data_IF_791501753621
#
_entry.id   IF_791501753621
#
_cell.length_a   1.000
_cell.length_b   1.000
_cell.length_c   1.000
_cell.angle_alpha   90.00
_cell.angle_beta   90.00
_cell.angle_gamma   90.00
#
_symmetry.space_group_name_H-M   'P 1'
#
loop_
_entity.id
_entity.type
_entity.pdbx_description
1 polymer ?
#
# COMPACT_ATOMS: atom_id res chain seq x y z
N UNK A 1 -23.79 2.15 -21.21
CA UNK A 1 -22.83 1.25 -20.58
C UNK A 1 -21.74 1.12 -21.14
N UNK A 2 -20.98 1.66 -21.21
CA UNK A 2 -19.26 1.56 -21.57
C UNK A 2 -18.73 0.50 -20.98
N UNK A 3 -18.32 -0.33 -22.39
CA UNK A 3 -17.78 -2.14 -22.03
C UNK A 3 -16.34 -1.04 -21.55
N UNK A 4 -16.04 -1.69 -20.48
CA UNK A 4 -14.86 -0.78 -19.97
C UNK A 4 -13.93 -2.58 -19.82
N UNK A 5 -13.57 -3.07 -21.13
CA UNK A 5 -12.94 -4.44 -20.80
C UNK A 5 -11.35 -4.15 -20.46
N UNK A 6 -10.69 -3.08 -20.51
CA UNK A 6 -9.53 -3.18 -19.69
C UNK A 6 -9.36 -2.32 -18.21
N UNK A 7 -9.06 -3.35 -17.36
CA UNK A 7 -8.56 -2.48 -16.39
C UNK A 7 -7.94 -1.59 -16.48
N UNK A 8 -8.31 -0.41 -16.01
CA UNK A 8 -7.23 1.05 -15.67
C UNK A 8 -6.02 0.48 -14.69
N UNK A 9 -5.26 1.68 -15.11
CA UNK A 9 -4.03 0.84 -14.11
C UNK A 9 -4.51 1.87 -12.58
N UNK A 10 -5.10 3.11 -12.54
CA UNK A 10 -5.71 3.00 -11.79
C UNK A 10 -6.75 2.31 -10.58
N UNK A 11 -7.16 1.34 -11.07
CA UNK A 11 -8.50 0.58 -10.19
C UNK A 11 -7.35 -0.48 -9.60
N UNK A 12 -6.34 -0.84 -10.53
CA UNK A 12 -5.37 -1.82 -9.94
C UNK A 12 -4.71 -1.07 -8.61
N UNK A 13 -4.24 -0.18 -8.63
CA UNK A 13 -3.86 0.78 -7.40
C UNK A 13 -3.97 0.59 -6.51
N UNK A 14 -5.70 0.87 -6.92
CA UNK A 14 -6.94 0.63 -5.79
C UNK A 14 -6.94 -0.67 -4.73
N UNK A 15 -5.86 -1.89 -5.29
CA UNK A 15 -6.11 -3.50 -4.99
C UNK A 15 -4.93 -3.76 -4.29
N UNK A 16 -4.10 -2.82 -4.18
CA UNK A 16 -3.03 -2.95 -3.08
C UNK A 16 -2.85 -2.38 -2.19
N UNK A 17 -2.67 -2.05 -0.83
CA UNK A 17 -2.87 -1.01 -0.13
C UNK A 17 -1.50 -0.63 0.22
N UNK A 18 -1.38 0.82 0.39
CA UNK A 18 0.18 0.99 0.81
C UNK A 18 0.37 1.81 2.50
N UNK A 19 1.36 1.97 2.80
CA UNK A 19 1.70 2.93 4.32
C UNK A 19 1.16 4.25 3.75
N UNK A 20 1.31 5.07 2.98
CA UNK A 20 0.33 6.45 2.55
C UNK A 20 -0.78 5.94 2.79
N UNK A 21 -1.80 4.97 2.30
CA UNK A 21 -3.05 5.19 2.60
C UNK A 21 -3.67 5.16 4.25
N UNK A 22 -2.79 4.34 4.63
CA UNK A 22 -2.80 4.44 6.31
C UNK A 22 -2.87 5.94 6.98
N UNK A 23 -1.57 6.48 6.12
CA UNK A 23 -0.96 7.76 6.87
C UNK A 23 -2.24 8.85 6.40
N UNK A 24 -3.01 8.74 5.39
CA UNK A 24 -3.84 9.40 4.94
C UNK A 24 -5.38 9.28 5.69
N UNK A 25 -5.69 7.99 6.38
CA UNK A 25 -6.57 7.57 6.54
C UNK A 25 -6.62 8.33 8.09
N UNK A 26 -5.16 8.30 8.54
CA UNK A 26 -5.05 9.04 10.14
C UNK A 26 -5.46 10.18 10.03
N UNK A 27 -4.49 10.77 9.48
CA UNK A 27 -4.92 12.40 8.83
C UNK A 27 -6.10 12.81 8.89
N UNK A 28 -6.96 12.04 7.60
CA UNK A 28 -8.20 12.51 7.18
C UNK A 28 -8.97 12.17 8.62
N UNK A 29 -9.33 11.15 9.29
CA UNK A 29 -9.59 10.89 10.51
C UNK A 29 -9.44 11.84 11.87
N UNK A 30 -8.06 12.49 11.94
CA UNK A 30 -8.58 13.28 12.65
C UNK A 30 -8.31 14.99 12.47
N UNK A 31 -8.40 15.17 11.22
CA UNK A 31 -8.66 16.31 10.65
C UNK A 31 -10.55 16.42 10.69
N UNK A 32 -10.61 15.28 10.47
CA UNK A 32 -12.41 15.20 10.47
C UNK A 32 -12.93 15.43 12.18
N UNK A 33 -12.02 14.82 12.86
CA UNK A 33 -12.76 15.11 14.62
C UNK A 33 -12.22 16.64 14.57
N UNK A 34 -11.37 17.48 14.17
CA UNK A 34 -10.95 18.76 15.00
C UNK A 34 -11.93 19.96 14.10
N UNK A 35 -12.56 19.37 12.85
CA UNK A 35 -13.34 20.11 12.25
C UNK A 35 -14.77 20.11 12.42
N UNK A 36 -15.48 18.82 13.21
CA UNK A 36 -16.57 18.23 13.95
C UNK A 36 -16.41 19.48 15.11
N UNK A 37 -15.18 18.92 15.97
CA UNK A 37 -15.15 20.03 17.32
C UNK A 37 -15.30 21.27 17.13
N UNK A 38 -14.93 21.83 16.44
CA UNK A 38 -14.94 23.55 15.73
C UNK A 38 -16.69 24.01 15.61
N UNK A 39 -16.83 25.24 16.30
CA UNK A 39 -17.92 25.86 16.59
C UNK A 39 -18.54 26.89 14.82
N UNK A 40 -17.43 26.63 14.18
CA UNK A 40 -18.50 26.98 12.76
C UNK A 40 -18.40 25.74 12.22
N UNK A 41 -19.81 26.04 10.67
CA UNK A 41 -20.17 25.26 10.50
C UNK A 41 -19.49 24.58 8.99
N UNK A 42 -18.54 23.95 9.28
CA UNK A 42 -17.68 23.59 7.91
C UNK A 42 -17.57 22.05 8.09
N UNK A 43 -18.94 21.96 8.20
CA UNK A 43 -18.62 19.59 7.82
C UNK A 43 -18.15 19.89 6.94
N UNK A 44 -18.49 19.78 5.76
CA UNK A 44 -18.07 19.95 4.37
C UNK A 44 -16.79 19.28 3.82
N UNK A 45 -15.85 19.72 4.47
CA UNK A 45 -14.13 19.98 3.89
C UNK A 45 -13.57 18.49 4.55
N UNK A 46 -13.86 18.24 6.04
CA UNK A 46 -14.15 16.78 6.82
C UNK A 46 -14.49 15.54 6.14
N UNK A 47 -16.00 15.57 5.69
CA UNK A 47 -16.73 14.62 5.12
C UNK A 47 -15.95 14.46 3.63
N UNK A 48 -15.76 15.21 2.77
CA UNK A 48 -15.05 15.20 1.87
C UNK A 48 -13.56 14.21 2.11
N UNK A 49 -13.00 14.59 2.79
CA UNK A 49 -11.60 14.11 2.97
C UNK A 49 -12.06 12.50 3.55
N UNK A 50 -12.84 12.37 4.61
CA UNK A 50 -13.28 10.92 4.69
C UNK A 50 -13.75 10.08 3.26
N UNK A 51 -14.46 10.74 2.67
CA UNK A 51 -15.26 9.87 1.41
C UNK A 51 -13.62 10.15 0.30
N UNK A 52 -13.53 10.79 0.02
CA UNK A 52 -12.05 10.81 -1.06
C UNK A 52 -11.41 9.64 -0.31
N UNK A 53 -10.95 9.12 0.56
CA UNK A 53 -10.70 7.59 1.39
C UNK A 53 -11.25 6.64 1.22
N UNK A 54 -12.74 6.48 1.32
CA UNK A 54 -13.41 5.27 1.44
C UNK A 54 -14.16 5.33 0.30
N UNK A 55 -14.00 5.88 -0.88
CA UNK A 55 -14.96 6.10 -1.60
C UNK A 55 -14.43 4.95 -2.96
N UNK A 56 -13.52 5.17 -3.41
CA UNK A 56 -12.48 4.73 -4.61
C UNK A 56 -12.08 3.24 -4.14
N UNK A 57 -12.19 3.03 -2.69
CA UNK A 57 -11.49 1.36 -2.96
C UNK A 57 -12.90 0.85 -2.88
N UNK A 58 -14.28 1.66 -2.43
CA UNK A 58 -15.75 0.82 -2.60
C UNK A 58 -15.74 0.45 -4.42
N UNK A 59 -15.85 1.60 -4.84
CA UNK A 59 -16.29 1.71 -6.14
C UNK A 59 -14.97 0.14 -7.35
N UNK A 60 -13.85 0.32 -6.67
CA UNK A 60 -12.71 -0.70 -7.00
C UNK A 60 -13.62 -1.85 -6.79
N UNK A 61 -14.14 -2.23 -5.58
CA UNK A 61 -14.81 -3.29 -4.85
C UNK A 61 -15.97 -3.77 -5.59
N UNK A 62 -16.64 -3.23 -5.97
CA UNK A 62 -18.09 -3.12 -7.04
C UNK A 62 -17.76 -3.69 -8.32
N UNK A 63 -17.12 -2.76 -8.57
CA UNK A 63 -16.10 -3.35 -10.03
C UNK A 63 -15.67 -4.71 -10.35
N UNK A 64 -14.67 -5.10 -9.16
CA UNK A 64 -14.36 -6.51 -9.00
C UNK A 64 -15.13 -7.57 -9.07
N UNK A 65 -16.55 -7.28 -8.40
CA UNK A 65 -17.76 -8.13 -8.46
C UNK A 65 -18.71 -8.08 -9.70
N UNK A 66 -18.76 -6.79 -10.37
CA UNK A 66 -19.08 -6.49 -11.38
C UNK A 66 -18.95 -7.35 -12.56
N UNK A 67 -17.62 -7.84 -12.58
CA UNK A 67 -16.42 -8.11 -13.29
C UNK A 67 -16.28 -9.52 -13.03
N UNK A 68 -16.75 -10.55 -11.88
CA UNK A 68 -16.35 -11.47 -11.70
C UNK A 68 -15.09 -11.66 -10.55
N UNK A 69 -14.34 -11.22 -10.30
CA UNK A 69 -13.21 -10.81 -10.47
C UNK A 69 -13.06 -10.63 -8.78
N UNK A 70 -13.07 -11.87 -8.05
CA UNK A 70 -12.68 -12.21 -6.59
C UNK A 70 -11.55 -11.53 -5.81
N UNK A 71 -10.21 -11.28 -6.47
CA UNK A 71 -9.36 -11.15 -6.39
C UNK A 71 -9.15 -9.34 -6.40
N UNK A 72 -9.61 -8.45 -7.54
CA UNK A 72 -9.88 -7.10 -7.41
C UNK A 72 -10.59 -6.84 -6.19
N UNK A 73 -12.10 -7.22 -6.24
CA UNK A 73 -13.09 -7.56 -5.07
C UNK A 73 -12.19 -7.73 -3.35
N UNK A 74 -11.72 -8.50 -3.05
CA UNK A 74 -11.08 -8.76 -1.92
C UNK A 74 -10.01 -7.62 -1.74
N UNK A 75 -9.21 -7.32 -2.69
CA UNK A 75 -8.12 -6.63 -2.26
C UNK A 75 -8.86 -5.26 -1.90
N UNK A 76 -9.30 -4.48 -2.94
CA UNK A 76 -9.90 -3.40 -3.04
C UNK A 76 -11.38 -3.11 -1.40
N UNK A 77 -11.51 -4.43 -1.16
CA UNK A 77 -12.49 -4.47 0.12
C UNK A 77 -11.59 -4.08 1.20
N UNK A 78 -10.41 -5.02 0.62
CA UNK A 78 -9.76 -4.55 2.19
C UNK A 78 -9.17 -3.56 2.55
N UNK A 79 -8.43 -2.59 1.53
CA UNK A 79 -8.05 -1.37 1.47
C UNK A 79 -9.05 -0.10 1.97
N UNK A 80 -9.98 -0.61 1.57
CA UNK A 80 -11.67 0.18 2.32
C UNK A 80 -11.47 -0.16 3.68
N UNK A 81 -11.07 -1.49 3.98
CA UNK A 81 -11.33 -1.97 5.68
C UNK A 81 -10.27 -1.53 6.38
N UNK A 82 -9.06 -1.45 6.23
CA UNK A 82 -8.23 -0.48 6.92
C UNK A 82 -8.07 0.93 6.62
N UNK A 83 -8.59 1.58 5.81
CA UNK A 83 -9.08 2.79 5.86
C UNK A 83 -10.01 3.55 6.84
N UNK A 84 -11.23 2.36 7.05
CA UNK A 84 -11.81 2.49 7.86
C UNK A 84 -11.46 2.31 9.31
N UNK A 85 -11.01 1.48 9.74
CA UNK A 85 -10.63 1.19 10.83
C UNK A 85 -9.34 2.47 11.50
N UNK A 86 -8.46 3.04 10.50
CA UNK A 86 -7.47 4.12 10.73
C UNK A 86 -8.62 5.33 11.32
N UNK A 87 -9.06 5.36 10.31
CA UNK A 87 -10.01 7.31 10.53
C UNK A 87 -10.23 6.48 12.09
N UNK A 88 -11.38 5.23 12.07
CA UNK A 88 -12.33 5.27 13.41
C UNK A 88 -10.91 5.67 14.61
N UNK A 89 -10.23 4.94 14.58
CA UNK A 89 -8.91 4.65 15.58
C UNK A 89 -8.21 6.31 15.73
N UNK A 90 -8.11 7.17 14.67
CA UNK A 90 -7.82 8.37 15.01
C UNK A 90 -8.77 9.46 15.16
N UNK A 91 -9.95 9.13 14.80
CA UNK A 91 -11.26 10.08 15.32
C UNK A 91 -11.10 9.43 16.98
N UNK A 92 -11.09 7.97 17.20
CA UNK A 92 -10.85 7.93 18.83
C UNK A 92 -10.22 8.61 19.51
N UNK A 93 -8.91 8.74 19.27
CA UNK A 93 -7.70 9.26 19.52
C UNK A 93 -7.99 11.01 19.62
N UNK A 94 -8.29 11.42 18.61
CA UNK A 94 -8.86 12.81 19.08
C UNK A 94 -10.00 13.50 19.98
N UNK A 95 -10.98 12.52 20.42
CA UNK A 95 -12.36 12.65 20.94
C UNK A 95 -11.31 12.74 22.30
N UNK A 96 -10.49 11.64 22.69
CA UNK A 96 -9.58 11.56 24.13
C UNK A 96 -8.74 12.75 24.27
N UNK A 97 -8.58 13.25 23.44
CA UNK A 97 -7.05 14.60 23.30
C UNK A 97 -7.78 15.39 23.66
N UNK A 98 -9.26 15.78 22.87
CA UNK A 98 -10.11 16.82 23.08
C UNK A 98 -10.86 17.05 24.22
N UNK A 99 -10.47 15.83 25.48
CA UNK A 99 -11.48 15.80 26.60
C UNK A 99 -12.94 15.98 26.24
N UNK A 100 -13.30 15.70 25.08
CA UNK A 100 -15.00 15.51 25.01
C UNK A 100 -16.07 15.11 26.43
N UNK A 101 -16.83 15.73 26.95
CA UNK A 101 -17.48 15.62 27.64
C UNK A 101 -18.21 14.23 27.59
N UNK A 102 -17.79 13.03 28.26
CA UNK A 102 -18.83 11.82 28.43
C UNK A 102 -19.71 11.50 28.85
N UNK A 103 -20.50 11.24 27.99
CA UNK A 103 -22.36 10.69 28.32
C UNK A 103 -22.57 9.47 29.42
N UNK A 104 -22.46 10.29 30.38
CA UNK A 104 -22.72 9.41 31.65
C UNK A 104 -23.77 7.83 31.56
N UNK A 105 -23.20 6.89 31.50
CA UNK A 105 -24.64 5.81 31.35
C UNK A 105 -25.42 5.73 32.77
N UNK A 106 -26.75 5.78 32.69
CA UNK A 106 -27.49 5.38 34.24
C UNK A 106 -27.14 4.36 34.49
N UNK A 107 -26.92 2.96 34.02
CA UNK A 107 -26.84 1.48 34.40
C UNK A 107 -25.19 1.08 34.20
N UNK A 108 -24.44 1.46 35.32
CA UNK A 108 -23.06 1.10 35.75
C UNK A 108 -22.82 -0.05 34.80
N UNK A 109 -23.62 -1.32 35.29
CA UNK A 109 -23.14 -2.52 34.61
C UNK A 109 -23.25 -2.63 32.87
N UNK A 110 -24.17 -1.98 32.39
CA UNK A 110 -24.31 -1.33 30.88
C UNK A 110 -23.24 -0.64 30.27
N UNK A 111 -22.76 0.45 31.29
CA UNK A 111 -21.66 0.38 31.08
C UNK A 111 -20.61 -0.12 30.75
N UNK A 112 -20.18 -1.24 31.57
CA UNK A 112 -19.24 -1.81 31.58
C UNK A 112 -19.21 -3.01 30.47
N UNK A 113 -20.16 -3.45 30.00
CA UNK A 113 -20.41 -4.04 28.97
C UNK A 113 -20.45 -3.57 27.45
N UNK A 114 -20.81 -2.51 27.18
CA UNK A 114 -20.57 -1.55 26.45
C UNK A 114 -18.52 -1.05 26.04
N UNK A 115 -18.41 -1.29 27.03
CA UNK A 115 -17.07 -0.61 26.62
C UNK A 115 -16.16 -2.31 26.61
N UNK A 116 -16.23 -3.51 27.42
CA UNK A 116 -15.74 -4.37 26.81
C UNK A 116 -15.99 -4.82 25.26
N UNK A 117 -17.70 -4.26 25.02
CA UNK A 117 -17.61 -4.92 23.38
C UNK A 117 -16.93 -3.80 22.62
N UNK A 118 -16.32 -2.75 22.87
CA UNK A 118 -16.08 -1.49 22.00
C UNK A 118 -14.36 -1.94 22.22
N UNK A 119 -13.30 -2.57 23.15
CA UNK A 119 -12.27 -2.58 23.73
C UNK A 119 -12.09 -4.15 22.48
N UNK A 120 -13.05 -4.95 22.60
CA UNK A 120 -12.96 -6.39 21.77
C UNK A 120 -13.25 -5.99 20.21
N UNK A 121 -14.29 -5.18 20.00
CA UNK A 121 -14.04 -4.70 18.52
C UNK A 121 -13.22 -4.08 17.91
N UNK A 122 -12.49 -3.30 18.90
CA UNK A 122 -11.46 -1.95 18.50
C UNK A 122 -10.18 -3.17 18.15
N UNK A 123 -9.91 -4.47 18.94
CA UNK A 123 -8.77 -5.46 18.97
C UNK A 123 -9.21 -6.07 18.33
N UNK A 124 -10.10 -6.67 17.46
CA UNK A 124 -10.15 -8.04 16.64
C UNK A 124 -10.18 -7.13 15.26
N UNK A 125 -10.40 -5.85 15.16
CA UNK A 125 -10.08 -4.99 13.95
C UNK A 125 -9.16 -4.78 13.62
N UNK A 126 -8.33 -4.27 14.93
CA UNK A 126 -6.93 -3.86 14.51
C UNK A 126 -5.61 -4.22 14.74
N UNK A 127 -5.60 -6.09 15.13
CA UNK A 127 -5.33 -7.11 15.05
C UNK A 127 -4.64 -7.73 13.78
N UNK A 128 -5.46 -7.93 12.54
CA UNK A 128 -5.16 -8.41 11.62
C UNK A 128 -4.98 -7.06 10.10
N UNK A 129 -5.26 -5.53 10.99
CA UNK A 129 -4.78 -4.25 10.07
C UNK A 129 -3.08 -4.03 10.57
N UNK A 130 -2.65 -4.34 11.42
CA UNK A 130 -1.29 -4.25 11.96
C UNK A 130 -0.64 -5.80 11.15
N UNK A 131 -1.02 -6.73 11.71
CA UNK A 131 -0.10 -8.00 10.55
C UNK A 131 -0.10 -7.71 9.21
N UNK A 132 -1.23 -7.20 8.46
CA UNK A 132 -1.22 -6.63 7.02
C UNK A 132 -0.28 -5.51 7.11
N UNK A 133 -0.55 -4.18 7.75
CA UNK A 133 0.55 -2.96 7.60
C UNK A 133 2.24 -3.87 8.03
N UNK A 134 2.43 -4.91 8.31
CA UNK A 134 3.97 -5.31 8.90
C UNK A 134 3.96 -6.07 7.29
N UNK A 135 3.29 -6.76 6.79
CA UNK A 135 3.51 -7.13 5.46
C UNK A 135 3.37 -6.18 4.82
N UNK A 136 3.39 -5.06 4.58
CA UNK A 136 2.94 -3.87 3.56
C UNK A 136 4.37 -3.28 3.58
N UNK A 137 4.81 -2.62 4.81
CA UNK A 137 6.27 -2.56 5.29
C UNK A 137 7.34 -3.26 4.80
N UNK A 138 6.99 -3.98 4.84
CA UNK A 138 8.25 -5.46 4.51
C UNK A 138 8.27 -5.29 3.27
N UNK A 139 7.50 -5.61 2.52
CA UNK A 139 6.92 -5.36 0.95
C UNK A 139 8.33 -4.28 0.32
N UNK A 140 7.65 -3.03 1.00
CA UNK A 140 7.76 -1.55 0.30
C UNK A 140 9.72 -1.33 0.40
N UNK A 141 9.77 -1.44 1.90
CA UNK A 141 11.21 -1.98 2.44
C UNK A 141 12.37 -2.44 1.45
N UNK A 142 11.93 -3.73 1.06
CA UNK A 142 12.40 -4.63 -0.09
C UNK A 142 12.38 -3.99 -1.45
N UNK A 143 11.12 -3.71 -2.16
CA UNK A 143 11.17 -3.06 -3.21
C UNK A 143 11.97 -1.52 -2.88
N UNK A 144 12.66 -0.76 -2.57
CA UNK A 144 13.07 0.31 -2.33
C UNK A 144 14.47 -0.03 -1.98
N UNK A 145 14.86 -1.16 -1.31
CA UNK A 145 16.05 -1.62 -1.30
C UNK A 145 16.47 -2.40 -2.60
N UNK A 146 15.34 -3.07 -3.66
CA UNK A 146 15.72 -3.57 -4.54
C UNK A 146 16.11 -2.79 -5.73
N UNK A 147 15.52 -1.23 -5.80
CA UNK A 147 15.50 -0.45 -6.81
C UNK A 147 16.52 0.63 -6.20
N UNK A 148 17.18 0.29 -5.33
CA UNK A 148 18.26 1.07 -5.21
C UNK A 148 19.97 0.47 -5.55
N UNK A 149 19.42 -1.03 -5.04
CA UNK A 149 20.36 -2.10 -5.42
C UNK A 149 20.71 -2.11 -7.59
N UNK A 150 19.52 -2.12 -7.76
CA UNK A 150 19.47 -1.71 -9.23
C UNK A 150 20.04 -0.57 -9.61
N UNK A 151 19.81 0.78 -9.22
CA UNK A 151 20.15 1.84 -9.31
C UNK A 151 21.87 2.41 -9.17
N UNK A 152 22.24 1.20 -7.93
CA UNK A 152 23.91 1.70 -8.00
C UNK A 152 24.39 0.76 -8.65
N UNK A 153 24.11 -0.55 -8.40
CA UNK A 153 25.00 -1.74 -9.05
C UNK A 153 24.74 -2.02 -10.46
N UNK A 154 23.76 -1.91 -10.55
CA UNK A 154 23.34 -2.62 -12.52
C UNK A 154 23.74 -1.06 -13.55
N UNK A 155 24.48 0.07 -12.90
CA UNK A 155 24.51 1.21 -14.13
C UNK A 155 25.99 0.90 -15.07
N UNK A 156 25.95 -0.19 -16.15
CA UNK A 156 26.86 -0.45 -16.42
C UNK A 156 27.50 0.19 -17.99
N UNK A 157 28.07 0.60 -18.01
CA UNK A 157 28.43 1.46 -18.92
C UNK A 157 27.93 0.62 -20.88
N UNK A 158 27.30 1.67 -21.20
CA UNK A 158 26.30 1.80 -22.53
C UNK A 158 25.09 0.75 -22.23
N UNK A 159 24.74 0.22 -20.87
CA UNK A 159 23.59 -0.71 -20.82
C UNK A 159 22.80 0.00 -20.21
N UNK A 160 21.32 -0.16 -20.62
CA UNK A 160 20.42 0.59 -19.87
C UNK A 160 19.42 -0.32 -19.09
N UNK A 161 18.53 -0.41 -18.01
CA UNK A 161 17.55 -0.72 -17.62
C UNK A 161 16.27 -0.48 -18.25
N UNK A 162 15.57 -1.67 -18.91
CA UNK A 162 14.49 -1.16 -19.67
C UNK A 162 13.15 -1.71 -19.09
N UNK A 163 13.29 -2.90 -18.08
CA UNK A 163 12.30 -3.08 -17.65
C UNK A 163 12.40 -3.72 -15.91
N UNK A 164 12.12 -3.64 -15.19
CA UNK A 164 12.13 -4.18 -13.92
C UNK A 164 10.92 -5.18 -12.86
N UNK A 165 11.38 -6.17 -12.42
CA UNK A 165 9.85 -6.57 -11.90
C UNK A 165 10.57 -7.16 -10.62
N UNK A 166 10.40 -6.33 -9.72
CA UNK A 166 10.42 -6.60 -8.27
C UNK A 166 9.07 -7.59 -7.71
N UNK A 167 9.37 -9.11 -7.12
CA UNK A 167 8.88 -9.58 -6.25
C UNK A 167 9.66 -9.83 -4.71
N UNK A 168 8.97 -9.24 -3.93
CA UNK A 168 9.18 -10.04 -2.08
C UNK A 168 8.31 -10.81 -1.49
N UNK A 169 7.18 -11.69 -2.20
CA UNK A 169 6.89 -12.69 -2.03
C UNK A 169 7.98 -14.08 -2.85
N UNK A 170 8.18 -13.85 -3.55
CA UNK A 170 9.41 -14.67 -4.59
C UNK A 170 10.53 -14.33 -3.73
N UNK A 171 11.31 -13.27 -3.39
CA UNK A 171 12.14 -12.84 -3.50
C UNK A 171 13.44 -12.96 -4.71
N UNK A 172 12.43 -12.41 -5.36
CA UNK A 172 12.90 -12.59 -7.14
C UNK A 172 13.27 -11.20 -7.48
N UNK A 173 14.46 -10.83 -8.07
CA UNK A 173 14.72 -9.30 -8.78
C UNK A 173 14.68 -9.97 -10.18
N UNK A 174 14.41 -9.35 -11.04
CA UNK A 174 14.29 -9.35 -12.69
C UNK A 174 14.64 -8.51 -13.31
N UNK A 175 15.60 -8.28 -13.85
CA UNK A 175 15.70 -6.97 -14.58
C UNK A 175 16.06 -7.56 -16.60
N UNK A 176 15.42 -6.32 -17.24
CA UNK A 176 15.96 -6.64 -18.88
C UNK A 176 16.82 -5.28 -18.47
N UNK A 177 18.09 -5.74 -19.52
CA UNK A 177 19.09 -4.76 -19.91
C UNK A 177 18.67 -5.01 -21.13
N UNK A 178 19.29 -3.60 -21.40
CA UNK A 178 19.55 -3.17 -23.71
C UNK A 178 20.58 -2.32 -23.55
N UNK A 179 21.74 -3.06 -23.97
CA UNK A 179 23.12 -2.48 -24.09
C UNK A 179 24.39 -3.82 -24.73
N UNK A 180 25.09 -3.49 -24.22
CA UNK A 180 26.25 -4.21 -24.55
C UNK A 180 25.99 -5.41 -23.70
N UNK A 181 26.76 -6.50 -23.96
CA UNK A 181 26.89 -7.70 -23.20
C UNK A 181 27.74 -7.79 -21.88
N UNK A 182 27.16 -7.54 -20.67
CA UNK A 182 27.98 -7.42 -19.54
C UNK A 182 28.67 -8.73 -19.32
N UNK A 183 29.36 -8.82 -18.64
CA UNK A 183 30.87 -9.82 -18.35
C UNK A 183 30.16 -10.18 -16.91
N UNK A 184 30.46 -12.09 -16.95
CA UNK A 184 30.01 -12.84 -15.57
C UNK A 184 30.72 -12.41 -14.46
N UNK A 185 31.70 -11.64 -14.61
CA UNK A 185 32.09 -11.14 -13.10
C UNK A 185 32.14 -9.68 -12.82
N UNK A 186 31.21 -8.95 -13.45
CA UNK A 186 30.02 -7.87 -12.59
C UNK A 186 29.40 -8.39 -13.00
N UNK A 187 28.24 -9.17 -13.04
CA UNK A 187 26.76 -9.51 -12.44
C UNK A 187 27.77 -10.44 -11.12
N UNK A 188 28.45 -10.96 -11.23
CA UNK A 188 28.79 -11.96 -9.56
C UNK A 188 29.04 -10.86 -8.51
N UNK A 189 29.75 -10.05 -9.18
CA UNK A 189 30.24 -8.93 -7.98
C UNK A 189 28.77 -8.18 -7.26
N UNK A 190 28.07 -7.81 -8.31
CA UNK A 190 26.66 -7.17 -8.29
C UNK A 190 25.68 -7.99 -7.22
N UNK A 191 25.68 -9.06 -7.65
CA UNK A 191 25.03 -10.45 -6.65
C UNK A 191 25.63 -10.50 -5.61
N UNK A 192 27.19 -10.68 -5.14
CA UNK A 192 27.68 -10.41 -3.75
C UNK A 192 26.98 -8.93 -2.80
N UNK A 193 27.02 -8.14 -3.88
CA UNK A 193 26.74 -6.87 -2.97
C UNK A 193 25.61 -7.14 -2.45
N UNK A 194 24.45 -7.50 -2.82
CA UNK A 194 23.10 -7.67 -2.78
C UNK A 194 22.30 -7.77 -0.98
N UNK A 195 23.96 -8.66 0.02
CA UNK A 195 23.97 -8.33 1.20
C UNK A 195 24.14 -6.82 2.03
N UNK A 196 25.14 -6.00 1.07
CA UNK A 196 24.96 -4.61 1.51
C UNK A 196 23.33 -4.05 1.81
N UNK A 197 22.68 -4.50 0.83
CA UNK A 197 21.30 -3.46 0.59
C UNK A 197 20.22 -4.27 1.16
N UNK A 198 20.47 -4.90 2.34
CA UNK A 198 18.84 -5.99 2.91
C UNK A 198 18.59 -6.77 2.39
N UNK A 199 18.95 -7.11 0.93
CA UNK A 199 18.76 -8.02 0.09
C UNK A 199 18.78 -9.41 0.22
N UNK A 200 19.74 -10.18 1.61
CA UNK A 200 20.03 -11.32 1.85
C UNK A 200 18.97 -12.50 1.55
N UNK A 201 19.78 -13.21 1.04
CA UNK A 201 18.25 -14.17 0.27
C UNK A 201 17.16 -14.39 -0.66
N UNK A 202 17.73 -13.10 -1.17
CA UNK A 202 16.98 -13.02 -2.92
C UNK A 202 17.30 -13.81 -3.63
N UNK A 203 16.82 -14.59 -4.70
CA UNK A 203 17.45 -15.51 -5.60
C UNK A 203 18.07 -14.79 -6.95
N UNK A 204 19.04 -15.43 -7.14
CA UNK A 204 19.82 -14.81 -7.95
C UNK A 204 19.09 -14.02 -9.16
N UNK A 205 19.64 -12.53 -9.59
CA UNK A 205 18.82 -11.80 -10.15
C UNK A 205 19.25 -12.13 -11.56
N UNK A 206 17.55 -12.48 -12.09
CA UNK A 206 17.87 -12.88 -13.48
C UNK A 206 17.62 -11.73 -14.75
N UNK A 207 18.86 -12.03 -15.54
CA UNK A 207 18.97 -10.88 -16.57
C UNK A 207 18.68 -11.48 -17.63
N UNK A 208 18.11 -10.61 -18.33
CA UNK A 208 17.40 -10.52 -20.07
C UNK A 208 17.98 -9.36 -20.76
N UNK A 209 19.63 -10.60 -21.80
CA UNK A 209 19.43 -9.33 -22.86
C UNK A 209 19.14 -9.23 -24.12
N UNK A 210 18.91 -8.38 -24.23
CA UNK A 210 18.41 -7.62 -25.69
C UNK A 210 19.17 -6.89 -26.37
N UNK A 211 19.62 -7.65 -27.08
CA UNK A 211 20.36 -7.19 -27.86
C UNK A 211 19.83 -6.17 -28.63
N UNK A 212 20.07 -4.45 -29.48
CA UNK A 212 20.06 -3.64 -30.31
C UNK A 212 19.70 -4.54 -31.35
N UNK A 213 18.81 -4.47 -32.23
CA UNK A 213 19.24 -5.32 -33.48
C UNK A 213 19.58 -4.06 -34.84
N UNK A 214 21.12 -3.85 -34.84
CA UNK A 214 21.38 -3.29 -36.01
C UNK A 214 20.28 -3.63 -37.66
N UNK A 215 19.57 -2.78 -37.28
CA UNK A 215 18.82 -2.48 -38.91
C UNK A 215 20.40 -1.98 -39.91
N UNK A 216 20.45 -3.25 -40.40
CA UNK A 216 21.42 -3.52 -41.55
C UNK A 216 20.84 -2.37 -42.40
N UNK A 217 21.21 -1.23 -42.82
CA UNK A 217 20.52 -0.59 -43.69
C UNK A 217 22.15 -1.06 -45.17
N UNK A 218 21.23 -1.84 -45.89
CA UNK A 218 21.58 -2.00 -47.24
C UNK A 218 20.58 -1.78 -48.64
#
# INVERSE_FOLDING_TARGET
LTPLDEVQSELLARTSPTIYDVLIALCGGLAGIIALSTKEKGNVIPGVAIATALMPPLCTAGFGLATGNLLYFLGAFYLYFINSVFISLATFIGVRVMHFQRKEFVDKEREKLVKKYIIVITLATMCPAIYLTYGIVKSTIYEASANNFINEELDFNNTQVIDRKISFEKKEIRVVLIGNEVPETEIATARDNLKHFNLAGTKPVSYTHLRAHETGRN
#
